data_IF_714291002337
#
_entry.id   IF_714291002337
#
_cell.length_a   1.000
_cell.length_b   1.000
_cell.length_c   1.000
_cell.angle_alpha   90.00
_cell.angle_beta   90.00
_cell.angle_gamma   90.00
#
_symmetry.space_group_name_H-M   'P 1'
#
loop_
_entity.id
_entity.type
_entity.pdbx_description
1 polymer ?
#
# COMPACT_ATOMS: atom_id res chain seq x y z
N UNK A 1 5.62 -34.83 93.21
CA UNK A 1 6.27 -34.93 91.12
C UNK A 1 4.71 -34.89 90.83
N UNK A 2 4.93 -33.81 89.92
CA UNK A 2 3.06 -33.03 89.54
C UNK A 2 2.74 -33.94 88.33
N UNK A 3 0.86 -33.93 89.22
CA UNK A 3 -0.06 -34.37 88.17
C UNK A 3 -0.53 -33.12 86.85
N UNK A 4 0.63 -32.18 86.98
CA UNK A 4 1.03 -31.46 85.83
C UNK A 4 1.07 -31.98 84.84
N UNK A 5 2.37 -32.81 85.23
CA UNK A 5 3.37 -33.22 84.16
C UNK A 5 2.96 -34.38 83.04
N UNK A 6 1.46 -35.08 83.53
CA UNK A 6 0.86 -35.87 82.82
C UNK A 6 0.12 -35.69 81.71
N UNK A 7 -0.02 -34.63 81.88
CA UNK A 7 -1.64 -33.59 81.09
C UNK A 7 -0.72 -33.17 80.08
N UNK A 8 0.30 -32.23 80.06
CA UNK A 8 1.69 -32.16 79.00
C UNK A 8 2.00 -33.18 78.17
N UNK A 9 2.45 -34.35 78.69
CA UNK A 9 2.98 -35.18 77.60
C UNK A 9 2.15 -35.84 77.09
N UNK A 10 0.61 -35.97 77.22
CA UNK A 10 -0.55 -36.78 76.97
C UNK A 10 -1.13 -35.40 75.42
N UNK A 11 -1.04 -34.22 76.23
CA UNK A 11 -0.90 -33.36 75.16
C UNK A 11 0.24 -33.31 74.36
N UNK A 12 1.42 -33.26 74.41
CA UNK A 12 2.21 -33.24 73.19
C UNK A 12 2.51 -34.76 72.55
N UNK A 13 1.86 -35.62 73.35
CA UNK A 13 1.29 -36.96 72.54
C UNK A 13 0.16 -36.78 71.10
N UNK A 14 -0.92 -35.76 71.95
CA UNK A 14 -2.05 -35.62 70.81
C UNK A 14 -1.76 -34.94 69.70
N UNK A 15 -0.59 -33.85 70.12
CA UNK A 15 -0.42 -32.61 69.19
C UNK A 15 0.46 -33.51 68.03
N UNK A 16 1.33 -34.36 69.12
CA UNK A 16 2.30 -35.43 67.63
C UNK A 16 1.41 -36.52 66.67
N UNK A 17 0.49 -36.60 67.34
CA UNK A 17 -0.45 -37.44 65.98
C UNK A 17 -1.21 -36.53 65.41
N UNK A 18 -1.22 -35.25 65.86
CA UNK A 18 -1.92 -34.40 64.75
C UNK A 18 -1.88 -33.81 63.80
N UNK A 19 -0.54 -34.30 63.43
CA UNK A 19 0.18 -34.48 61.99
C UNK A 19 -0.37 -35.63 61.12
N UNK A 20 -1.89 -35.12 60.74
CA UNK A 20 -2.54 -35.27 59.70
C UNK A 20 -2.05 -34.53 58.84
N UNK A 21 -0.93 -34.90 58.54
CA UNK A 21 -0.51 -34.45 56.83
C UNK A 21 -1.65 -33.66 56.05
N UNK A 22 -2.06 -32.48 56.69
CA UNK A 22 -3.24 -31.58 55.44
C UNK A 22 -2.08 -31.57 54.13
N UNK A 23 -1.92 -32.61 53.37
CA UNK A 23 -1.82 -32.82 51.58
C UNK A 23 -2.58 -31.84 51.24
N UNK A 24 -1.84 -30.81 50.91
CA UNK A 24 -2.77 -29.17 50.23
C UNK A 24 -3.66 -29.59 49.46
N UNK A 25 -4.92 -29.81 49.45
CA UNK A 25 -6.04 -30.25 48.58
C UNK A 25 -5.36 -28.96 47.80
N UNK A 26 -5.05 -29.55 46.26
CA UNK A 26 -5.52 -28.96 44.90
C UNK A 26 -6.54 -29.86 43.78
N UNK A 27 -6.38 -29.09 42.42
CA UNK A 27 -7.22 -29.86 41.61
C UNK A 27 -6.40 -29.37 39.91
N UNK A 28 -6.28 -30.03 38.98
CA UNK A 28 -5.01 -29.78 38.06
C UNK A 28 -6.20 -29.21 37.19
N UNK A 29 -6.26 -27.99 36.51
CA UNK A 29 -7.31 -27.02 35.55
C UNK A 29 -6.28 -27.25 34.24
N UNK A 30 -7.59 -27.41 33.61
CA UNK A 30 -6.70 -27.65 31.96
C UNK A 30 -7.45 -26.36 31.35
N UNK A 31 -7.47 -26.19 30.12
CA UNK A 31 -7.86 -25.30 29.21
C UNK A 31 -9.36 -25.66 29.08
N UNK A 32 -10.29 -24.42 28.75
CA UNK A 32 -11.90 -25.17 28.49
C UNK A 32 -12.35 -25.59 27.45
N UNK A 33 -11.40 -24.96 26.18
CA UNK A 33 -11.54 -25.51 24.89
C UNK A 33 -10.12 -26.00 24.24
N UNK A 34 -10.15 -26.44 23.10
CA UNK A 34 -8.63 -27.00 22.11
C UNK A 34 -8.03 -26.18 22.30
N UNK A 35 -6.86 -26.49 22.67
CA UNK A 35 -5.77 -25.76 21.82
C UNK A 35 -5.21 -26.26 20.43
N UNK A 36 -5.54 -24.90 19.49
CA UNK A 36 -5.12 -25.14 18.20
C UNK A 36 -3.36 -24.02 17.82
N UNK A 37 -2.97 -24.87 17.29
CA UNK A 37 -1.47 -24.86 16.80
C UNK A 37 -1.31 -24.79 15.03
N UNK A 38 -0.22 -24.19 14.73
CA UNK A 38 -0.61 -24.53 13.15
C UNK A 38 1.74 -26.00 13.22
N UNK A 39 1.39 -26.63 11.82
CA UNK A 39 2.48 -27.26 12.20
C UNK A 39 4.17 -26.59 11.66
N UNK A 40 5.33 -26.88 12.41
CA UNK A 40 6.28 -26.57 12.60
C UNK A 40 6.32 -25.56 13.39
N UNK A 41 5.18 -25.08 14.39
CA UNK A 41 5.40 -24.06 15.63
C UNK A 41 5.67 -25.05 16.82
N UNK A 42 5.78 -24.32 17.74
CA UNK A 42 5.92 -24.57 19.01
C UNK A 42 4.09 -24.23 19.67
N UNK A 43 4.53 -25.52 20.58
CA UNK A 43 2.75 -25.40 21.44
C UNK A 43 2.75 -25.68 22.63
N UNK A 44 1.73 -24.97 24.04
CA UNK A 44 2.12 -24.91 25.00
C UNK A 44 0.37 -25.32 25.70
N UNK A 45 0.50 -27.00 25.95
CA UNK A 45 -0.94 -27.27 26.13
C UNK A 45 -0.81 -26.65 27.81
N UNK A 46 -1.92 -26.04 28.23
CA UNK A 46 -1.63 -25.61 29.80
C UNK A 46 -2.38 -26.52 30.57
N UNK A 47 -2.00 -26.71 31.39
CA UNK A 47 -2.11 -27.52 33.22
C UNK A 47 -1.72 -26.62 33.95
N UNK A 48 -2.69 -26.28 34.86
CA UNK A 48 -1.98 -25.75 36.31
C UNK A 48 -2.23 -26.12 37.24
N UNK A 49 -2.26 -26.04 38.53
CA UNK A 49 -2.57 -26.58 40.00
C UNK A 49 -3.41 -25.07 40.66
N UNK A 50 -4.81 -25.71 40.91
CA UNK A 50 -5.65 -24.97 41.31
C UNK A 50 -5.90 -24.98 43.18
N UNK A 51 -5.63 -24.75 43.98
CA UNK A 51 -4.80 -23.51 44.12
C UNK A 51 -3.35 -23.29 43.75
N UNK A 52 -2.27 -22.36 43.30
CA UNK A 52 -1.13 -22.52 42.84
C UNK A 52 -0.42 -22.73 44.11
N UNK A 53 0.50 -23.94 43.49
CA UNK A 53 1.47 -24.30 44.86
C UNK A 53 2.95 -24.69 44.12
N UNK A 54 4.14 -25.15 44.80
CA UNK A 54 5.04 -25.56 44.28
C UNK A 54 5.09 -27.34 43.78
N UNK A 55 5.06 -27.04 42.52
CA UNK A 55 5.16 -28.56 42.25
C UNK A 55 6.44 -29.60 41.94
N UNK A 56 7.35 -28.89 42.13
CA UNK A 56 8.52 -28.91 41.89
C UNK A 56 9.08 -30.45 42.73
N UNK A 57 8.46 -31.03 43.93
CA UNK A 57 8.57 -32.28 44.06
C UNK A 57 7.37 -33.27 44.24
N UNK A 58 6.71 -32.49 43.12
CA UNK A 58 5.31 -33.00 42.70
C UNK A 58 5.69 -34.43 41.44
N UNK A 59 4.62 -35.33 41.10
CA UNK A 59 5.16 -36.25 39.41
C UNK A 59 4.05 -35.93 38.56
N UNK A 60 4.75 -35.45 37.62
CA UNK A 60 3.71 -35.12 36.43
C UNK A 60 3.95 -35.95 35.39
N UNK A 61 2.37 -36.54 35.01
CA UNK A 61 2.72 -37.27 33.75
C UNK A 61 1.91 -36.49 32.67
N UNK A 62 2.24 -36.75 31.31
CA UNK A 62 1.81 -36.58 30.17
C UNK A 62 1.60 -37.24 29.08
N UNK A 63 0.40 -38.20 28.89
CA UNK A 63 0.18 -39.25 28.18
C UNK A 63 -1.12 -38.99 27.32
N UNK A 64 -1.49 -39.68 25.99
CA UNK A 64 -2.34 -39.75 25.30
C UNK A 64 -3.24 -41.56 25.58
N UNK A 65 -2.70 -42.22 25.46
CA UNK A 65 -3.56 -43.62 25.70
C UNK A 65 -3.07 -44.23 27.11
N UNK A 66 -2.09 -44.24 26.98
CA UNK A 66 -0.76 -45.55 28.12
C UNK A 66 -0.62 -45.15 29.00
N UNK A 67 -0.93 -45.21 30.33
CA UNK A 67 -0.40 -44.40 31.35
C UNK A 67 1.08 -44.94 31.65
N UNK A 68 1.33 -46.30 31.72
CA UNK A 68 2.38 -46.92 31.72
C UNK A 68 3.48 -46.49 30.88
N UNK A 69 3.06 -45.97 29.47
CA UNK A 69 4.24 -45.33 29.12
C UNK A 69 3.87 -43.67 28.51
N UNK A 70 4.28 -42.85 29.33
CA UNK A 70 3.77 -41.35 29.47
C UNK A 70 4.77 -41.31 28.18
N UNK A 71 4.18 -40.64 27.39
CA UNK A 71 5.20 -39.24 26.37
C UNK A 71 6.24 -38.43 27.19
N UNK A 72 6.14 -37.81 28.07
CA UNK A 72 6.64 -37.25 29.50
C UNK A 72 7.02 -36.99 30.81
N UNK A 73 7.37 -37.93 31.80
CA UNK A 73 7.16 -37.94 33.22
C UNK A 73 8.40 -37.40 33.20
N UNK A 74 7.90 -35.90 34.74
CA UNK A 74 8.95 -35.46 35.64
C UNK A 74 8.69 -35.69 36.44
N UNK A 75 9.74 -36.43 37.66
CA UNK A 75 9.72 -37.29 38.26
C UNK A 75 11.50 -36.89 39.21
N UNK A 76 11.10 -36.81 40.59
CA UNK A 76 12.84 -36.34 40.74
C UNK A 76 13.45 -35.50 40.32
N UNK A 77 12.93 -34.27 40.10
CA UNK A 77 13.68 -33.02 39.31
C UNK A 77 14.12 -33.66 37.84
N UNK A 78 13.65 -34.70 37.47
CA UNK A 78 14.17 -34.83 35.94
C UNK A 78 13.10 -35.52 35.15
N UNK A 79 13.27 -35.19 33.82
CA UNK A 79 11.85 -35.14 32.98
C UNK A 79 12.95 -36.57 32.00
N UNK A 80 12.20 -36.92 32.30
CA UNK A 80 12.26 -38.71 31.28
C UNK A 80 11.40 -38.65 29.84
N UNK A 81 11.21 -39.09 28.79
CA UNK A 81 11.05 -38.89 27.41
C UNK A 81 11.08 -40.02 26.84
N UNK A 82 10.05 -40.72 26.34
CA UNK A 82 9.79 -41.85 25.82
C UNK A 82 10.86 -42.41 24.11
N UNK A 83 10.42 -41.52 23.74
CA UNK A 83 11.51 -41.04 22.27
C UNK A 83 11.72 -39.63 21.55
N UNK A 84 11.11 -39.32 22.49
CA UNK A 84 10.90 -37.72 21.43
C UNK A 84 11.37 -36.51 22.32
N UNK A 85 12.71 -35.90 21.88
CA UNK A 85 13.11 -34.65 22.56
C UNK A 85 12.36 -33.38 22.28
N UNK A 86 11.64 -33.51 21.51
CA UNK A 86 10.26 -32.07 21.36
C UNK A 86 9.61 -31.85 22.09
N UNK A 87 9.58 -32.87 23.20
CA UNK A 87 8.51 -32.69 24.44
C UNK A 87 9.19 -32.08 25.54
N UNK A 88 8.95 -30.99 26.33
CA UNK A 88 9.83 -30.63 27.46
C UNK A 88 8.48 -29.84 28.30
N UNK A 89 8.93 -29.49 29.82
CA UNK A 89 8.20 -28.74 30.56
C UNK A 89 9.19 -27.85 31.14
N UNK A 90 8.75 -26.70 31.86
CA UNK A 90 9.16 -25.58 32.39
C UNK A 90 9.62 -25.83 33.72
N UNK A 91 10.81 -26.49 34.18
CA UNK A 91 11.32 -26.85 35.73
C UNK A 91 10.74 -25.27 36.30
N UNK A 92 10.81 -24.31 36.07
CA UNK A 92 10.86 -22.97 36.76
C UNK A 92 9.46 -22.99 37.54
N UNK A 93 8.63 -23.00 36.37
CA UNK A 93 7.02 -22.61 35.88
C UNK A 93 6.64 -23.70 36.92
N UNK A 94 6.75 -24.93 37.55
CA UNK A 94 6.36 -25.63 38.69
C UNK A 94 6.36 -24.93 40.10
N UNK A 95 7.53 -24.08 40.19
CA UNK A 95 7.36 -23.33 41.69
C UNK A 95 5.94 -23.23 41.53
N UNK A 96 5.06 -22.58 40.70
CA UNK A 96 4.05 -21.39 40.64
C UNK A 96 2.96 -22.38 40.33
N UNK A 97 2.98 -24.26 40.25
CA UNK A 97 1.98 -25.19 39.98
C UNK A 97 1.72 -24.91 38.82
N UNK A 98 2.09 -24.30 37.48
CA UNK A 98 2.05 -24.46 36.49
C UNK A 98 2.83 -26.06 35.96
N UNK A 99 2.01 -26.59 34.98
CA UNK A 99 2.81 -28.07 35.07
C UNK A 99 2.39 -28.42 33.46
N UNK A 100 2.60 -27.10 32.73
CA UNK A 100 1.85 -27.09 31.20
C UNK A 100 3.04 -28.28 30.21
N UNK A 101 2.42 -28.90 29.51
CA UNK A 101 3.54 -29.38 28.33
C UNK A 101 3.80 -28.29 27.29
N UNK A 102 5.67 -28.26 26.74
CA UNK A 102 5.43 -27.99 25.65
C UNK A 102 6.04 -28.85 24.62
N UNK A 103 5.51 -28.26 23.21
CA UNK A 103 5.73 -29.50 22.23
C UNK A 103 6.70 -29.09 21.31
N UNK A 104 7.59 -29.24 20.85
CA UNK A 104 8.63 -28.72 20.00
C UNK A 104 8.21 -28.46 18.57
N UNK A 105 8.33 -27.87 17.14
CA UNK A 105 8.59 -27.94 15.98
C UNK A 105 6.81 -28.93 15.55
N UNK A 106 5.96 -28.40 15.96
CA UNK A 106 4.89 -29.81 16.21
C UNK A 106 4.50 -30.42 14.56
N UNK A 107 4.01 -31.57 14.54
CA UNK A 107 3.46 -32.45 13.54
C UNK A 107 1.91 -32.62 13.82
N UNK A 108 1.63 -32.91 12.57
CA UNK A 108 0.44 -33.61 12.42
C UNK A 108 -0.25 -34.70 13.41
N UNK A 109 0.59 -35.58 12.93
CA UNK A 109 0.90 -36.95 14.53
C UNK A 109 0.55 -36.41 15.47
N UNK A 110 0.76 -34.95 16.07
CA UNK A 110 0.52 -34.73 17.52
C UNK A 110 -0.42 -34.19 18.03
N UNK A 111 -1.83 -34.39 16.62
CA UNK A 111 -3.10 -34.07 17.00
C UNK A 111 -3.74 -35.64 17.60
N UNK A 112 -3.75 -34.95 18.82
CA UNK A 112 -4.26 -35.68 20.22
C UNK A 112 -5.06 -35.36 21.35
N UNK A 113 -5.73 -36.36 22.17
CA UNK A 113 -6.47 -35.97 23.07
C UNK A 113 -5.29 -36.02 24.23
N UNK A 114 -4.46 -35.36 25.01
CA UNK A 114 -4.02 -35.39 26.18
C UNK A 114 -4.35 -35.52 27.39
N UNK A 115 -3.79 -36.29 28.36
CA UNK A 115 -4.10 -36.23 29.66
C UNK A 115 -2.89 -35.61 30.68
N UNK A 116 -2.68 -35.05 31.55
CA UNK A 116 -1.91 -34.54 32.37
C UNK A 116 -2.82 -35.39 33.69
N UNK A 117 -1.30 -35.73 34.65
CA UNK A 117 -1.80 -36.76 35.22
C UNK A 117 -0.66 -35.91 36.58
N UNK A 118 -1.68 -35.40 37.79
CA UNK A 118 -0.23 -35.21 38.56
C UNK A 118 -0.61 -35.57 40.13
N UNK A 119 0.56 -36.20 40.86
CA UNK A 119 1.09 -36.86 42.08
C UNK A 119 1.32 -35.96 42.83
N UNK A 120 0.47 -36.26 43.87
CA UNK A 120 1.76 -35.13 45.35
C UNK A 120 1.40 -36.41 46.57
N UNK A 121 2.26 -37.43 46.73
CA UNK A 121 2.19 -38.05 47.69
C UNK A 121 0.76 -39.51 47.30
N UNK A 122 0.06 -39.14 47.68
CA UNK A 122 -1.30 -40.41 47.65
C UNK A 122 -2.39 -39.67 46.76
N UNK A 123 -2.28 -38.50 46.44
CA UNK A 123 -3.07 -37.74 46.25
C UNK A 123 -2.95 -37.65 44.44
N UNK A 124 -3.90 -38.05 43.74
CA UNK A 124 -4.29 -37.85 41.71
C UNK A 124 -5.11 -37.46 41.95
N UNK A 125 -4.61 -36.54 40.83
CA UNK A 125 -5.59 -35.43 40.27
C UNK A 125 -5.54 -35.12 38.54
N UNK A 126 -6.28 -35.24 37.26
CA UNK A 126 -6.31 -35.07 36.44
C UNK A 126 -6.77 -33.96 35.35
N UNK A 127 -6.36 -33.48 34.08
CA UNK A 127 -6.72 -33.11 33.27
C UNK A 127 -7.06 -33.22 31.96
N UNK A 128 -7.67 -33.05 31.34
CA UNK A 128 -7.40 -33.53 29.59
C UNK A 128 -7.29 -32.02 28.86
N UNK A 129 -6.48 -32.33 27.87
CA UNK A 129 -6.42 -30.89 26.96
C UNK A 129 -6.36 -31.69 25.55
N UNK A 130 -7.47 -31.00 24.67
CA UNK A 130 -7.28 -31.44 23.35
C UNK A 130 -6.74 -30.43 22.55
N UNK A 131 -5.72 -31.27 21.71
CA UNK A 131 -4.56 -30.75 20.68
C UNK A 131 -5.39 -30.28 19.27
N UNK A 132 -5.65 -29.77 18.29
CA UNK A 132 -5.88 -29.50 16.99
C UNK A 132 -4.68 -29.06 16.46
N UNK A 133 -3.95 -29.64 15.22
CA UNK A 133 -3.23 -29.26 14.44
C UNK A 133 -3.73 -28.80 13.47
N UNK A 134 -3.49 -27.50 12.92
CA UNK A 134 -3.82 -27.22 11.61
C UNK A 134 -2.92 -27.16 10.82
N UNK A 135 -2.73 -27.45 9.02
CA UNK A 135 -2.27 -27.23 8.25
C UNK A 135 -2.60 -25.80 7.63
N UNK A 136 -2.07 -24.97 7.64
CA UNK A 136 -2.24 -24.06 6.29
C UNK A 136 -2.17 -24.58 4.99
N UNK A 137 -2.73 -24.61 3.62
CA UNK A 137 -2.64 -25.13 2.31
C UNK A 137 -1.82 -23.69 2.19
N UNK A 138 -1.09 -23.85 0.60
CA UNK A 138 -0.73 -23.11 -0.52
C UNK A 138 -1.88 -21.88 -0.88
N UNK A 139 -1.65 -20.45 -1.30
CA UNK A 139 -2.46 -19.76 -1.91
C UNK A 139 -3.07 -20.19 -3.08
N UNK A 140 -4.36 -19.73 -2.74
CA UNK A 140 -5.25 -20.07 -3.69
C UNK A 140 -4.69 -19.59 -5.12
N UNK A 141 -5.11 -20.53 -6.33
CA UNK A 141 -5.22 -20.20 -7.34
C UNK A 141 -5.80 -20.19 -8.07
N UNK A 142 -6.50 -19.27 -9.07
CA UNK A 142 -7.66 -19.10 -9.93
C UNK A 142 -7.66 -19.56 -11.33
N UNK A 143 -8.20 -20.44 -11.56
CA UNK A 143 -8.38 -20.85 -13.11
C UNK A 143 -9.80 -20.45 -13.90
N UNK A 144 -9.61 -20.58 -14.99
CA UNK A 144 -10.61 -20.37 -16.28
C UNK A 144 -10.67 -21.60 -16.57
N UNK A 145 -12.38 -22.58 -16.47
CA UNK A 145 -12.38 -23.73 -17.43
C UNK A 145 -13.75 -23.39 -17.77
N UNK A 146 -13.80 -23.39 -19.43
CA UNK A 146 -14.79 -23.50 -20.40
C UNK A 146 -15.54 -24.85 -20.67
N UNK A 147 -16.43 -25.63 -19.92
CA UNK A 147 -17.35 -26.68 -20.64
C UNK A 147 -17.85 -26.46 -22.18
N UNK A 148 -17.48 -27.32 -23.02
CA UNK A 148 -18.34 -27.62 -23.97
C UNK A 148 -19.85 -27.79 -23.78
N UNK A 149 -20.23 -26.02 -24.11
CA UNK A 149 -21.39 -25.59 -23.40
C UNK A 149 -22.03 -24.22 -23.15
N UNK A 150 -21.06 -23.24 -23.54
CA UNK A 150 -20.87 -22.08 -23.31
C UNK A 150 -20.94 -21.56 -22.01
N UNK A 151 -20.99 -22.19 -21.13
CA UNK A 151 -20.54 -21.39 -19.59
C UNK A 151 -19.68 -21.49 -19.02
N UNK A 152 -18.77 -20.33 -18.97
CA UNK A 152 -17.54 -19.89 -18.17
C UNK A 152 -17.35 -20.53 -16.79
N UNK A 153 -16.78 -21.17 -16.18
CA UNK A 153 -16.50 -21.21 -14.89
C UNK A 153 -15.19 -21.12 -14.30
N UNK A 154 -15.12 -20.42 -13.43
CA UNK A 154 -13.92 -20.21 -12.35
C UNK A 154 -13.87 -20.99 -11.68
N UNK A 155 -12.42 -21.92 -11.78
CA UNK A 155 -12.09 -22.61 -10.70
C UNK A 155 -11.32 -21.87 -9.38
N UNK A 156 -11.30 -21.62 -8.04
CA UNK A 156 -10.30 -21.17 -6.96
C UNK A 156 -9.83 -22.68 -6.33
N UNK A 157 -8.61 -22.91 -6.32
CA UNK A 157 -7.99 -24.05 -6.50
C UNK A 157 -6.97 -23.97 -4.94
N UNK A 158 -6.89 -25.04 -3.78
CA UNK A 158 -5.42 -24.50 -3.36
C UNK A 158 -5.10 -26.07 -2.90
N UNK A 159 -3.76 -26.62 -2.12
CA UNK A 159 -3.33 -27.66 -1.81
C UNK A 159 -3.14 -27.54 -0.48
N UNK A 160 -2.41 -28.75 0.32
CA UNK A 160 -2.12 -29.05 1.46
C UNK A 160 -2.63 -28.63 2.54
N UNK A 161 -4.23 -28.31 3.03
CA UNK A 161 -5.20 -27.71 3.65
C UNK A 161 -5.32 -28.48 4.75
N UNK A 162 -5.55 -28.29 5.39
CA UNK A 162 -6.11 -29.61 6.98
C UNK A 162 -6.49 -29.01 8.38
N UNK A 163 -7.54 -28.84 9.05
CA UNK A 163 -8.73 -28.98 7.95
C UNK A 163 -9.53 -28.31 6.96
N UNK A 164 -10.41 -28.26 6.39
CA UNK A 164 -10.99 -27.71 4.86
C UNK A 164 -11.12 -25.87 5.32
N UNK A 165 -10.65 -25.39 4.62
CA UNK A 165 -10.45 -24.08 4.86
C UNK A 165 -12.45 -23.11 4.23
N UNK A 166 -13.10 -22.21 5.18
CA UNK A 166 -13.31 -21.24 4.85
C UNK A 166 -13.28 -20.65 3.63
N UNK A 167 -14.11 -20.88 2.27
CA UNK A 167 -13.83 -20.49 1.20
C UNK A 167 -15.16 -18.81 0.72
N UNK A 168 -14.43 -18.06 0.73
CA UNK A 168 -15.34 -16.84 -0.09
C UNK A 168 -15.16 -16.37 -1.17
N UNK A 169 -16.06 -15.94 -1.93
CA UNK A 169 -15.89 -15.03 -3.36
C UNK A 169 -16.80 -14.03 -3.25
N UNK A 170 -16.06 -13.06 -3.73
CA UNK A 170 -16.47 -11.49 -3.91
C UNK A 170 -16.09 -11.01 -4.67
N UNK A 171 -17.30 -10.43 -5.73
CA UNK A 171 -17.32 -9.70 -7.02
C UNK A 171 -16.60 -8.03 -7.22
N UNK A 172 -16.96 -7.93 -7.69
CA UNK A 172 -16.01 -6.08 -8.03
C UNK A 172 -16.63 -5.03 -7.78
N UNK A 173 -17.48 -5.02 -7.31
CA UNK A 173 -18.38 -4.23 -6.16
C UNK A 173 -18.00 -4.49 -4.14
N UNK A 174 -17.46 -5.73 -4.27
CA UNK A 174 -16.97 -6.06 -2.72
C UNK A 174 -18.27 -6.98 -2.58
N UNK A 175 -19.65 -7.75 -2.96
CA UNK A 175 -20.98 -8.15 -3.08
C UNK A 175 -20.20 -9.39 -2.99
N UNK A 176 -20.98 -10.64 -1.84
CA UNK A 176 -20.89 -12.17 -1.52
C UNK A 176 -21.13 -12.55 -2.52
N UNK A 177 -21.05 -13.20 -3.22
CA UNK A 177 -21.52 -14.58 -4.13
C UNK A 177 -20.87 -16.03 -3.96
N UNK A 178 -20.65 -16.04 -2.94
CA UNK A 178 -20.13 -17.49 -2.20
C UNK A 178 -21.17 -18.57 -2.84
N UNK A 179 -22.64 -17.94 -2.35
CA UNK A 179 -23.53 -19.00 -2.27
C UNK A 179 -24.06 -19.60 -3.77
N UNK A 180 -23.34 -19.12 -5.02
CA UNK A 180 -22.93 -19.84 -6.20
C UNK A 180 -22.25 -20.65 -6.70
N UNK A 181 -21.46 -21.10 -5.72
CA UNK A 181 -20.07 -21.61 -5.84
C UNK A 181 -20.58 -22.96 -5.26
N UNK A 182 -19.95 -23.95 -6.16
CA UNK A 182 -20.02 -25.19 -4.92
C UNK A 182 -18.13 -25.60 -4.92
N UNK A 183 -17.83 -26.12 -3.45
CA UNK A 183 -16.84 -26.52 -3.25
C UNK A 183 -16.46 -28.09 -3.18
N UNK A 184 -15.39 -28.59 -3.10
CA UNK A 184 -15.16 -29.86 -3.52
C UNK A 184 -13.86 -29.88 -2.98
N UNK A 185 -13.39 -31.30 -1.92
CA UNK A 185 -12.31 -31.34 -1.31
C UNK A 185 -12.10 -32.73 -1.18
N UNK A 186 -10.88 -33.02 -1.99
CA UNK A 186 -10.05 -34.19 -2.25
C UNK A 186 -9.12 -34.40 -1.37
N UNK A 187 -8.73 -35.48 -1.14
CA UNK A 187 -7.27 -36.06 -0.15
C UNK A 187 -6.13 -36.57 -1.19
N UNK A 188 -4.87 -35.84 -0.87
CA UNK A 188 -3.89 -36.37 -1.07
C UNK A 188 -3.37 -37.15 -1.12
N UNK A 189 -2.35 -37.98 -1.19
CA UNK A 189 -1.31 -39.32 -1.13
C UNK A 189 -0.59 -38.99 0.64
N UNK A 190 -0.72 -37.67 1.12
CA UNK A 190 -0.07 -37.25 2.37
C UNK A 190 -0.83 -37.10 3.12
N UNK A 191 -2.36 -37.39 2.90
CA UNK A 191 -3.78 -36.84 4.08
C UNK A 191 -3.74 -35.55 4.13
N UNK A 192 -3.54 -34.65 2.84
CA UNK A 192 -3.55 -33.55 3.17
C UNK A 192 -5.14 -33.35 2.03
N UNK A 193 -5.79 -31.88 2.18
CA UNK A 193 -7.01 -31.98 1.30
C UNK A 193 -6.35 -30.53 0.48
N UNK A 194 -6.52 -30.68 -1.10
CA UNK A 194 -6.96 -30.38 -2.27
C UNK A 194 -8.20 -29.76 -2.37
N UNK A 195 -8.37 -28.51 -2.03
CA UNK A 195 -9.72 -27.69 -1.69
C UNK A 195 -10.55 -26.88 -3.18
N UNK A 196 -11.05 -27.07 -4.12
CA UNK A 196 -11.63 -26.63 -5.28
C UNK A 196 -13.03 -26.00 -5.31
N UNK A 197 -13.20 -24.48 -5.52
CA UNK A 197 -14.44 -24.02 -5.58
C UNK A 197 -14.67 -23.75 -6.61
N UNK A 198 -15.99 -23.97 -7.10
CA UNK A 198 -16.19 -23.44 -9.12
C UNK A 198 -16.81 -22.77 -8.96
N UNK A 199 -17.56 -21.59 -9.18
CA UNK A 199 -17.92 -20.10 -9.53
C UNK A 199 -18.36 -20.37 -11.56
N UNK A 200 -19.57 -20.60 -11.18
CA UNK A 200 -20.51 -20.52 -12.75
C UNK A 200 -20.70 -19.05 -12.80
N UNK A 201 -20.04 -18.52 -14.06
CA UNK A 201 -19.86 -17.07 -14.45
C UNK A 201 -21.06 -16.64 -15.40
N UNK A 202 -22.20 -16.23 -14.94
CA UNK A 202 -23.13 -15.34 -15.89
C UNK A 202 -22.45 -14.28 -16.91
N UNK A 203 -22.12 -13.31 -16.72
CA UNK A 203 -21.04 -11.95 -17.50
C UNK A 203 -19.95 -11.89 -17.94
N UNK A 204 -19.57 -11.77 -19.08
CA UNK A 204 -18.44 -11.87 -19.88
C UNK A 204 -17.30 -10.73 -18.89
N UNK A 205 -18.15 -10.23 -18.11
CA UNK A 205 -16.76 -8.66 -17.65
C UNK A 205 -16.94 -8.29 -16.41
N UNK A 206 -16.77 -9.44 -15.48
CA UNK A 206 -16.59 -9.02 -13.83
C UNK A 206 -14.93 -9.78 -13.52
N UNK A 207 -14.84 -9.11 -12.67
CA UNK A 207 -13.64 -9.21 -11.78
C UNK A 207 -14.33 -10.24 -10.23
N UNK A 208 -13.44 -11.20 -10.13
CA UNK A 208 -13.71 -12.26 -8.84
C UNK A 208 -12.81 -12.19 -8.56
N UNK A 209 -12.64 -12.14 -6.58
CA UNK A 209 -11.96 -12.49 -6.25
C UNK A 209 -12.46 -13.96 -5.04
N UNK A 210 -11.05 -14.50 -4.83
CA UNK A 210 -11.64 -15.63 -3.29
C UNK A 210 -10.25 -15.71 -2.40
N UNK A 211 -11.02 -16.08 -1.55
CA UNK A 211 -10.28 -16.12 0.02
C UNK A 211 -10.80 -17.62 0.44
N UNK A 212 -9.53 -18.08 0.62
CA UNK A 212 -9.51 -19.11 1.68
C UNK A 212 -9.00 -18.58 3.50
N UNK A 213 -9.86 -19.16 4.34
CA UNK A 213 -9.71 -18.88 5.72
C UNK A 213 -9.58 -20.42 6.53
N UNK A 214 -8.60 -19.96 7.17
CA UNK A 214 -8.64 -21.42 8.55
C UNK A 214 -9.99 -21.19 9.36
N UNK A 215 -10.65 -21.90 10.24
CA UNK A 215 -11.53 -21.59 10.86
C UNK A 215 -11.04 -21.55 12.31
N UNK A 216 -9.92 -21.70 12.70
CA UNK A 216 -9.24 -21.47 13.84
C UNK A 216 -8.35 -19.65 13.55
N UNK A 217 -8.88 -18.27 14.87
CA UNK A 217 -8.53 -17.40 14.51
C UNK A 217 -6.84 -17.06 14.54
N UNK A 218 -6.06 -17.13 13.67
CA UNK A 218 -4.57 -17.05 14.09
C UNK A 218 -4.51 -15.16 14.11
N UNK A 219 -4.42 -14.78 14.98
CA UNK A 219 -3.99 -13.52 15.29
C UNK A 219 -2.51 -13.22 14.31
N UNK A 220 -2.42 -12.26 13.86
CA UNK A 220 -1.46 -11.55 12.56
C UNK A 220 -1.22 -12.12 11.36
N UNK A 221 -1.89 -12.11 10.53
CA UNK A 221 -1.57 -12.05 8.93
C UNK A 221 -2.48 -10.44 8.40
N UNK A 222 -1.79 -9.41 8.52
CA UNK A 222 -2.31 -8.78 7.65
C UNK A 222 -2.79 -9.03 5.78
N UNK A 223 -3.42 -9.69 5.62
CA UNK A 223 -3.74 -10.10 4.04
C UNK A 223 -3.39 -9.49 2.89
N UNK A 224 -1.69 -9.62 2.48
CA UNK A 224 -1.49 -8.93 1.44
C UNK A 224 -2.17 -9.21 0.13
N UNK A 225 -3.09 -8.26 -0.02
CA UNK A 225 -3.94 -8.19 -1.68
C UNK A 225 -3.12 -7.95 -2.54
N UNK A 226 -2.83 -9.41 -2.57
CA UNK A 226 -2.19 -9.35 -4.37
C UNK A 226 -3.62 -9.16 -5.13
N UNK A 227 -3.39 -8.10 -5.15
CA UNK A 227 -4.00 -7.85 -6.98
C UNK A 227 -3.09 -8.05 -8.04
N UNK A 228 -4.38 -9.58 -8.37
CA UNK A 228 -3.26 -9.95 -9.89
C UNK A 228 -4.36 -9.05 -10.79
N UNK A 229 -3.78 -7.89 -11.00
CA UNK A 229 -3.55 -6.91 -12.98
C UNK A 229 -3.74 -8.56 -13.88
N UNK A 230 -5.18 -9.00 -14.03
CA UNK A 230 -4.98 -9.41 -15.10
C UNK A 230 -4.15 -8.46 -16.30
N UNK A 231 -3.06 -8.65 -16.40
CA UNK A 231 -2.61 -7.89 -17.68
C UNK A 231 -3.18 -8.82 -18.81
N UNK A 232 -4.02 -8.22 -19.95
CA UNK A 232 -4.93 -8.90 -20.75
C UNK A 232 -3.12 -9.62 -21.50
N UNK A 233 -3.37 -10.81 -22.29
CA UNK A 233 -2.16 -11.09 -23.03
C UNK A 233 -1.86 -10.43 -24.03
N UNK A 234 0.09 -9.86 -23.89
CA UNK A 234 0.38 -8.93 -25.01
C UNK A 234 -0.43 -8.54 -25.72
N UNK A 235 -1.20 -7.52 -25.95
CA UNK A 235 -1.92 -7.14 -26.86
C UNK A 235 -1.20 -6.68 -28.26
N UNK A 236 -2.31 -7.12 -28.83
CA UNK A 236 -1.39 -7.36 -30.56
C UNK A 236 -0.56 -5.98 -30.99
N UNK A 237 -1.04 -4.93 -30.51
CA UNK A 237 -0.19 -3.54 -30.46
C UNK A 237 1.09 -3.83 -29.66
N UNK A 238 1.06 -4.54 -28.50
CA UNK A 238 2.64 -4.56 -28.21
C UNK A 238 3.35 -5.46 -28.82
N UNK A 239 2.77 -6.58 -29.42
CA UNK A 239 3.48 -7.02 -30.22
C UNK A 239 3.84 -6.46 -31.64
N UNK A 240 3.02 -5.79 -32.56
CA UNK A 240 3.14 -4.91 -33.35
C UNK A 240 4.25 -3.87 -33.22
N UNK A 241 4.31 -2.99 -32.08
CA UNK A 241 5.31 -2.03 -31.49
C UNK A 241 6.92 -2.81 -31.16
N UNK A 242 6.30 -4.36 -30.61
CA UNK A 242 7.80 -4.85 -30.81
C UNK A 242 8.34 -5.13 -32.02
N UNK A 243 7.69 -5.44 -33.24
CA UNK A 243 7.84 -5.77 -34.81
C UNK A 243 8.45 -4.59 -35.09
N UNK A 244 7.89 -2.92 -35.03
CA UNK A 244 8.01 -2.50 -35.55
C UNK A 244 9.61 -1.94 -35.20
N UNK A 245 9.75 -1.76 -33.53
CA UNK A 245 10.80 -1.38 -32.90
C UNK A 245 12.02 -2.51 -33.65
N UNK A 246 11.43 -3.80 -33.57
CA UNK A 246 13.13 -4.57 -34.39
C UNK A 246 13.31 -4.20 -35.80
N UNK A 247 12.25 -4.02 -36.28
CA UNK A 247 12.39 -3.44 -37.66
C UNK A 247 12.78 -2.52 -38.02
N UNK A 248 12.67 -1.67 -36.91
CA UNK A 248 13.81 0.13 -36.89
C UNK A 248 14.77 -0.53 -36.69
N UNK A 249 15.27 -1.04 -35.54
CA UNK A 249 16.65 -1.49 -35.08
C UNK A 249 17.29 -2.40 -36.41
N UNK A 250 16.85 -3.31 -37.28
CA UNK A 250 17.38 -3.34 -38.29
C UNK A 250 17.52 -2.82 -39.61
N UNK A 251 16.28 -1.91 -39.60
CA UNK A 251 17.10 -0.86 -40.75
C UNK A 251 17.91 0.10 -40.44
N UNK A 252 18.12 0.63 -38.91
CA UNK A 252 18.99 1.30 -38.72
C UNK A 252 20.67 0.90 -38.64
N UNK A 253 21.01 0.08 -39.06
CA UNK A 253 22.20 -0.84 -39.65
C UNK A 253 22.01 -0.85 -40.80
N UNK A 254 20.96 -1.25 -41.69
CA UNK A 254 21.07 -1.38 -43.25
C UNK A 254 20.87 0.07 -43.52
N UNK A 255 20.59 1.13 -43.44
CA UNK A 255 20.54 2.29 -43.38
C UNK A 255 21.93 2.93 -43.24
N UNK A 256 22.63 2.79 -42.00
CA UNK A 256 24.05 2.95 -41.94
C UNK A 256 24.48 2.30 -43.01
N UNK A 257 24.41 1.00 -43.49
CA UNK A 257 25.33 0.47 -44.27
C UNK A 257 25.34 1.33 -45.70
N UNK A 258 23.66 1.44 -46.22
CA UNK A 258 23.47 1.84 -47.05
C UNK A 258 24.25 3.20 -47.00
N UNK A 259 24.20 3.88 -46.19
CA UNK A 259 24.19 5.79 -46.33
C UNK A 259 26.06 5.32 -46.17
N UNK A 260 26.92 4.26 -45.24
CA UNK A 260 27.73 4.25 -45.62
C UNK A 260 28.10 3.92 -47.11
N UNK A 261 27.61 2.90 -47.97
CA UNK A 261 27.86 3.00 -49.05
C UNK A 261 27.43 4.06 -50.18
N UNK A 262 26.31 4.43 -50.15
CA UNK A 262 25.70 6.16 -51.12
C UNK A 262 27.03 7.08 -50.44
N UNK A 263 28.19 7.18 -49.19
CA UNK A 263 28.82 7.90 -48.71
C UNK A 263 30.29 7.99 -49.68
N UNK A 264 30.29 6.67 -49.92
CA UNK A 264 31.68 6.38 -50.99
C UNK A 264 31.37 6.95 -52.49
N UNK A 265 29.84 6.62 -52.94
CA UNK A 265 29.06 7.31 -54.30
C UNK A 265 28.96 9.00 -53.96
N UNK A 266 28.65 9.58 -53.21
CA UNK A 266 28.62 10.66 -52.87
C UNK A 266 29.43 11.83 -52.82
N UNK A 267 30.47 11.38 -52.74
CA UNK A 267 31.63 12.41 -52.83
C UNK A 267 31.67 13.09 -54.40
N UNK A 268 30.96 13.10 -55.34
CA UNK A 268 30.77 12.90 -56.64
C UNK A 268 28.98 13.61 -56.95
N UNK A 269 28.43 13.67 -55.62
CA UNK A 269 26.76 14.48 -56.33
C UNK A 269 27.02 15.07 -54.98
N UNK A 270 27.66 15.28 -54.01
CA UNK A 270 27.71 16.07 -52.90
C UNK A 270 28.06 17.83 -53.42
N UNK A 271 28.22 18.13 -54.35
CA UNK A 271 27.91 19.42 -55.12
C UNK A 271 26.82 19.76 -55.28
N UNK A 272 25.88 19.05 -55.24
CA UNK A 272 24.39 19.57 -56.12
C UNK A 272 22.83 19.23 -55.14
N UNK A 273 23.08 18.42 -53.79
CA UNK A 273 21.52 18.14 -53.34
C UNK A 273 22.04 18.33 -51.84
N UNK A 274 23.01 19.06 -51.53
CA UNK A 274 22.99 19.65 -50.31
C UNK A 274 23.22 21.14 -49.41
N UNK A 275 22.45 22.34 -50.72
CA UNK A 275 22.10 23.35 -50.78
C UNK A 275 20.48 23.65 -50.14
N UNK A 276 19.61 22.43 -50.34
CA UNK A 276 18.31 22.71 -50.55
C UNK A 276 17.61 22.55 -48.76
N UNK A 277 17.74 21.42 -48.58
CA UNK A 277 17.18 21.14 -46.90
C UNK A 277 17.90 21.43 -45.80
N UNK A 278 19.25 22.14 -45.51
CA UNK A 278 19.80 22.79 -44.35
C UNK A 278 19.67 24.19 -44.08
N UNK A 279 19.07 24.84 -45.60
CA UNK A 279 19.09 25.83 -45.96
C UNK A 279 17.41 26.10 -45.12
N UNK A 280 16.67 25.14 -45.06
CA UNK A 280 15.21 25.03 -44.85
C UNK A 280 14.92 25.55 -43.31
N UNK A 281 15.65 24.25 -42.82
CA UNK A 281 15.62 24.30 -41.47
C UNK A 281 16.42 25.26 -40.56
N UNK A 282 17.43 25.55 -40.61
CA UNK A 282 18.46 26.97 -40.75
C UNK A 282 17.63 28.04 -41.26
N UNK A 283 17.17 28.28 -42.22
CA UNK A 283 15.69 29.20 -42.29
C UNK A 283 14.54 29.35 -41.71
N UNK A 284 13.42 27.96 -40.88
CA UNK A 284 12.88 27.98 -39.79
C UNK A 284 12.94 28.44 -38.35
N UNK A 285 14.70 27.87 -38.19
CA UNK A 285 15.41 28.17 -36.87
C UNK A 285 15.71 30.13 -36.41
N UNK A 286 15.97 30.54 -37.87
CA UNK A 286 16.26 31.21 -38.08
C UNK A 286 14.95 32.49 -38.44
N UNK A 287 14.27 32.37 -38.51
CA UNK A 287 12.39 32.89 -38.83
C UNK A 287 12.02 33.04 -37.34
N UNK A 288 12.21 31.99 -36.26
CA UNK A 288 11.96 32.62 -34.95
C UNK A 288 12.64 33.10 -33.85
N UNK A 289 14.13 33.59 -34.57
CA UNK A 289 14.62 34.19 -33.68
C UNK A 289 14.92 35.67 -33.91
N UNK A 290 13.85 36.25 -35.31
CA UNK A 290 13.95 37.76 -35.23
C UNK A 290 12.35 37.68 -35.47
N UNK A 291 11.65 38.64 -34.62
CA UNK A 291 10.56 39.58 -34.15
C UNK A 291 11.14 40.28 -35.83
N UNK A 292 10.63 40.55 -36.83
CA UNK A 292 11.68 41.23 -37.88
C UNK A 292 11.41 42.79 -37.35
N UNK A 293 12.43 43.88 -37.76
CA UNK A 293 12.44 44.81 -37.77
C UNK A 293 11.17 45.78 -38.14
N UNK A 294 10.41 44.95 -38.87
CA UNK A 294 8.89 45.33 -39.18
C UNK A 294 7.91 45.07 -38.06
N UNK A 295 7.97 43.84 -37.93
CA UNK A 295 6.93 43.06 -36.60
C UNK A 295 7.00 43.32 -35.32
N UNK A 296 8.36 44.22 -35.15
CA UNK A 296 8.81 45.05 -33.65
C UNK A 296 8.10 45.92 -33.83
N UNK A 297 8.24 46.82 -35.10
CA UNK A 297 7.60 48.15 -34.97
C UNK A 297 6.21 48.22 -35.00
N UNK A 298 5.39 47.27 -35.62
CA UNK A 298 4.08 46.88 -35.68
C UNK A 298 3.52 46.83 -34.57
N UNK A 299 4.61 45.74 -33.43
CA UNK A 299 4.18 45.80 -31.82
C UNK A 299 4.51 47.19 -31.09
N UNK A 300 5.16 47.77 -31.38
CA UNK A 300 5.79 49.14 -30.78
C UNK A 300 4.17 50.46 -31.11
N UNK A 301 3.88 49.91 -32.22
CA UNK A 301 3.33 50.89 -33.02
C UNK A 301 1.40 50.62 -32.09
N UNK A 302 1.07 49.58 -31.71
CA UNK A 302 0.46 49.55 -30.79
C UNK A 302 0.57 49.42 -29.25
N UNK A 303 1.41 49.86 -28.62
CA UNK A 303 1.76 50.32 -27.15
C UNK A 303 0.64 51.29 -26.64
N UNK A 304 -0.04 50.09 -25.45
CA UNK A 304 -1.12 50.30 -24.41
C UNK A 304 -0.76 50.70 -23.31
N UNK A 305 -1.79 51.94 -22.81
CA UNK A 305 -1.56 52.54 -21.30
C UNK A 305 -1.96 51.56 -20.52
N UNK A 306 -1.65 50.74 -19.64
CA UNK A 306 -2.13 49.55 -18.91
C UNK A 306 -1.94 50.20 -17.30
N UNK A 307 -2.89 50.75 -16.32
CA UNK A 307 -2.91 50.64 -15.26
C UNK A 307 -3.56 49.36 -14.35
N UNK A 308 -3.27 49.69 -13.12
CA UNK A 308 -3.90 48.39 -12.56
C UNK A 308 -5.31 49.11 -11.70
N UNK A 309 -6.19 48.54 -11.56
CA UNK A 309 -7.46 48.43 -10.66
C UNK A 309 -7.31 47.95 -9.78
N UNK A 310 -7.39 48.92 -8.58
CA UNK A 310 -7.78 48.98 -7.05
C UNK A 310 -8.55 48.27 -6.99
N UNK A 311 -9.74 48.20 -7.08
CA UNK A 311 -10.87 47.64 -6.86
C UNK A 311 -10.78 45.95 -7.09
N UNK A 312 -9.91 45.41 -7.44
CA UNK A 312 -9.49 43.95 -7.92
C UNK A 312 -8.76 43.49 -7.05
N UNK A 313 -7.56 44.59 -6.66
CA UNK A 313 -6.31 43.88 -6.25
C UNK A 313 -6.91 43.16 -5.18
N UNK A 314 -5.95 42.09 -4.85
CA UNK A 314 -5.85 41.15 -3.21
C UNK A 314 -5.81 41.96 -2.22
N UNK A 315 -6.22 41.81 -0.85
CA UNK A 315 -6.04 42.99 -0.37
C UNK A 315 -3.94 42.31 0.10
N UNK A 316 -3.54 42.09 -0.08
CA UNK A 316 -1.95 42.23 0.11
C UNK A 316 -0.93 42.77 -1.21
N UNK A 317 -1.96 43.27 -2.02
CA UNK A 317 -1.31 44.37 -3.17
C UNK A 317 -1.72 45.44 -2.96
N UNK A 318 -0.51 46.27 -3.12
CA UNK A 318 -0.72 47.97 -2.94
C UNK A 318 -0.35 48.45 -4.08
N UNK A 319 -1.65 48.61 -4.92
CA UNK A 319 -0.72 49.87 -6.13
C UNK A 319 -0.67 51.25 -5.81
N UNK A 320 -0.05 51.73 -6.73
CA UNK A 320 0.31 53.28 -6.72
C UNK A 320 -0.29 54.20 -6.69
N UNK A 321 -0.40 54.95 -6.50
CA UNK A 321 -1.30 56.02 -7.36
C UNK A 321 -1.45 56.45 -8.47
N UNK A 322 -0.48 56.53 -9.30
CA UNK A 322 -0.48 56.50 -10.40
C UNK A 322 -1.13 55.00 -11.28
N UNK A 323 -1.40 54.26 -10.45
CA UNK A 323 -2.01 52.76 -10.72
C UNK A 323 -0.57 52.32 -12.02
N UNK A 324 0.21 52.61 -11.38
CA UNK A 324 1.56 51.93 -12.95
C UNK A 324 2.32 50.58 -11.78
N UNK A 325 2.47 50.38 -10.77
CA UNK A 325 3.08 49.61 -10.08
C UNK A 325 2.14 48.96 -8.90
N UNK A 326 2.83 47.73 -8.54
CA UNK A 326 1.78 46.71 -7.83
C UNK A 326 3.07 45.93 -6.87
N UNK A 327 2.51 46.50 -5.42
CA UNK A 327 3.81 45.93 -4.37
C UNK A 327 2.64 44.64 -3.43
N UNK A 328 3.34 43.58 -3.36
CA UNK A 328 3.28 42.63 -2.52
C UNK A 328 3.70 43.22 -0.99
N UNK A 329 3.11 42.65 0.26
CA UNK A 329 3.60 43.02 1.25
C UNK A 329 2.77 42.10 1.81
N UNK A 330 3.57 41.54 3.20
CA UNK A 330 3.36 40.79 4.17
C UNK A 330 1.69 40.89 4.85
N UNK A 331 1.27 41.93 5.06
CA UNK A 331 0.30 42.33 5.63
C UNK A 331 -1.12 42.40 5.12
N UNK A 332 -2.15 41.74 4.98
CA UNK A 332 -3.53 41.94 4.39
C UNK A 332 -3.98 43.26 5.19
N UNK A 333 -4.22 44.38 3.80
CA UNK A 333 -4.56 45.86 4.23
C UNK A 333 -6.51 45.54 4.37
N UNK A 334 -6.68 46.31 5.49
CA UNK A 334 -8.05 46.68 5.70
C UNK A 334 -8.81 47.67 4.64
N UNK A 335 -9.42 46.45 3.36
CA UNK A 335 -10.12 47.16 2.25
C UNK A 335 -11.28 46.59 2.05
N UNK A 336 -12.31 47.33 1.78
CA UNK A 336 -13.45 47.23 1.72
C UNK A 336 -13.70 45.84 0.61
N UNK A 337 -14.37 44.55 0.91
CA UNK A 337 -14.69 43.95 -0.35
C UNK A 337 -15.67 43.91 -0.77
N UNK A 338 -15.99 43.75 -2.62
CA UNK A 338 -16.69 43.69 -3.27
C UNK A 338 -16.24 42.48 -4.70
N UNK A 339 -17.27 42.11 -4.75
CA UNK A 339 -17.26 41.31 -6.03
C UNK A 339 -16.61 40.98 -7.19
N UNK A 340 -15.72 42.49 -7.28
CA UNK A 340 -14.42 42.08 -8.48
C UNK A 340 -13.13 41.80 -8.27
N UNK A 341 -13.01 42.06 -6.88
CA UNK A 341 -11.83 41.93 -5.58
C UNK A 341 -11.39 40.16 -5.61
N UNK A 342 -10.24 39.99 -5.68
CA UNK A 342 -9.81 38.69 -5.41
C UNK A 342 -9.45 38.95 -4.06
N UNK A 343 -9.72 37.59 -3.68
CA UNK A 343 -9.70 37.17 -1.99
C UNK A 343 -8.98 36.03 -1.48
N UNK A 344 -8.54 35.19 -2.31
CA UNK A 344 -7.35 34.23 -2.19
C UNK A 344 -6.21 34.37 -3.10
N UNK A 345 -6.68 34.21 -4.30
CA UNK A 345 -5.35 34.42 -5.15
C UNK A 345 -5.01 36.02 -5.21
N UNK A 346 -3.24 36.02 -5.36
CA UNK A 346 -2.93 37.10 -4.98
C UNK A 346 -2.73 37.86 -6.31
N UNK A 347 -3.55 38.13 -7.03
CA UNK A 347 -3.85 39.10 -8.39
C UNK A 347 -4.24 40.55 -8.46
N UNK A 348 -4.37 41.18 -9.38
CA UNK A 348 -4.73 42.57 -9.87
C UNK A 348 -5.05 42.19 -11.27
N UNK A 349 -6.27 42.80 -11.46
CA UNK A 349 -6.12 43.15 -13.00
C UNK A 349 -6.05 44.80 -13.33
N UNK A 350 -6.09 44.98 -14.86
CA UNK A 350 -5.94 46.59 -15.14
C UNK A 350 -7.55 46.70 -15.30
N UNK A 351 -7.61 48.15 -15.13
CA UNK A 351 -8.46 49.18 -15.23
C UNK A 351 -9.31 49.18 -16.60
N UNK A 352 -8.51 48.97 -17.61
CA UNK A 352 -9.25 49.52 -18.90
C UNK A 352 -8.99 47.26 -19.29
N UNK A 353 -10.31 47.13 -19.69
CA UNK A 353 -10.61 45.77 -20.54
C UNK A 353 -10.38 46.15 -22.25
N UNK A 354 -9.51 45.13 -22.73
CA UNK A 354 -9.44 44.84 -24.33
C UNK A 354 -10.98 44.64 -25.04
N UNK A 355 -11.52 45.25 -26.23
CA UNK A 355 -12.66 44.49 -26.85
C UNK A 355 -12.26 44.19 -28.37
N UNK A 356 -11.42 44.92 -28.58
CA UNK A 356 -11.09 44.63 -30.25
C UNK A 356 -9.29 45.02 -30.47
N UNK A 357 -9.04 45.01 -31.61
CA UNK A 357 -7.18 45.08 -31.78
C UNK A 357 -6.23 44.46 -31.04
N UNK A 358 -5.03 45.49 -31.42
CA UNK A 358 -3.99 44.84 -31.15
C UNK A 358 -3.33 46.07 -29.68
N UNK A 359 -2.86 45.38 -28.98
CA UNK A 359 -2.48 45.75 -27.69
C UNK A 359 -1.23 45.55 -27.25
N UNK A 360 0.03 46.42 -27.11
CA UNK A 360 1.37 45.94 -26.35
C UNK A 360 1.92 46.93 -24.79
N UNK A 361 2.19 45.99 -23.98
CA UNK A 361 2.69 47.01 -22.81
C UNK A 361 4.00 46.23 -22.14
N UNK A 362 4.39 46.71 -21.39
CA UNK A 362 6.09 45.97 -20.50
C UNK A 362 5.55 45.66 -19.34
N UNK A 363 6.31 45.16 -18.90
CA UNK A 363 6.06 45.10 -17.59
C UNK A 363 7.29 44.97 -16.85
N UNK A 364 7.58 45.53 -15.84
CA UNK A 364 9.10 45.46 -14.86
C UNK A 364 8.94 44.09 -14.08
N UNK A 365 9.29 43.61 -14.06
CA UNK A 365 9.29 41.97 -13.56
C UNK A 365 11.23 41.41 -12.41
N UNK A 366 11.97 42.40 -12.73
CA UNK A 366 13.41 42.42 -12.12
C UNK A 366 13.46 42.52 -10.61
N UNK A 367 14.00 41.38 -10.08
CA UNK A 367 14.12 41.48 -8.45
C UNK A 367 13.29 40.44 -8.16
N UNK A 368 12.27 40.18 -8.78
CA UNK A 368 11.09 39.23 -8.03
C UNK A 368 11.07 37.60 -8.32
N UNK A 369 11.06 37.12 -7.05
CA UNK A 369 11.23 35.41 -7.22
C UNK A 369 10.10 34.51 -7.33
N UNK A 370 9.08 35.31 -7.66
CA UNK A 370 8.04 34.90 -8.41
C UNK A 370 6.82 35.64 -8.85
N UNK A 371 6.09 35.55 -9.55
CA UNK A 371 5.04 36.38 -10.41
C UNK A 371 4.10 35.46 -11.66
N UNK A 372 2.82 35.98 -11.92
CA UNK A 372 2.45 35.11 -12.65
C UNK A 372 1.74 37.11 -13.96
N UNK A 373 2.26 36.72 -14.64
CA UNK A 373 1.72 37.95 -15.84
C UNK A 373 1.04 37.81 -17.22
N UNK A 374 0.13 38.42 -17.32
CA UNK A 374 -0.47 38.35 -18.75
C UNK A 374 -2.28 38.65 -18.70
N UNK A 375 -2.79 38.08 -19.56
CA UNK A 375 -4.47 38.68 -20.22
C UNK A 375 -5.36 37.36 -19.20
N UNK A 376 -6.34 37.92 -18.75
CA UNK A 376 -7.25 37.36 -18.23
C UNK A 376 -8.48 38.42 -19.13
N UNK A 377 -9.87 36.98 -18.99
CA UNK A 377 -10.88 37.60 -19.33
C UNK A 377 -12.00 38.38 -18.12
N UNK A 378 -12.73 39.50 -18.54
CA UNK A 378 -13.33 40.20 -17.15
C UNK A 378 -14.53 39.49 -16.80
N UNK A 379 -14.54 38.65 -17.03
CA UNK A 379 -15.79 37.11 -16.86
C UNK A 379 -15.02 36.24 -15.71
N UNK A 380 -13.62 36.36 -15.48
CA UNK A 380 -13.20 35.14 -14.55
C UNK A 380 -13.10 35.12 -13.44
N UNK A 381 -13.57 33.98 -12.68
CA UNK A 381 -14.02 33.66 -11.26
C UNK A 381 -12.48 34.39 -10.46
N UNK A 382 -12.97 35.38 -9.38
CA UNK A 382 -12.03 36.25 -8.64
C UNK A 382 -12.61 35.65 -7.29
N UNK A 383 -12.87 34.56 -6.62
CA UNK A 383 -13.47 34.11 -5.30
C UNK A 383 -12.76 32.97 -5.30
N UNK A 384 -12.09 32.73 -3.88
CA UNK A 384 -11.35 30.95 -3.53
C UNK A 384 -10.28 30.70 -4.55
N UNK A 385 -10.07 29.54 -4.51
CA UNK A 385 -8.91 28.96 -5.52
C UNK A 385 -8.90 29.32 -7.26
N UNK A 386 -8.18 29.74 -7.36
CA UNK A 386 -7.88 29.88 -9.06
C UNK A 386 -7.16 28.91 -9.47
N UNK A 387 -7.91 28.28 -10.53
CA UNK A 387 -6.82 27.10 -11.66
C UNK A 387 -6.23 28.10 -13.02
N UNK A 388 -4.93 28.23 -12.89
CA UNK A 388 -5.02 29.77 -13.86
C UNK A 388 -4.84 28.41 -15.17
N UNK A 389 -5.40 29.02 -16.31
CA UNK A 389 -5.52 27.97 -17.83
C UNK A 389 -6.34 29.01 -18.68
N UNK A 390 -6.03 28.36 -20.34
CA UNK A 390 -7.01 29.14 -21.30
C UNK A 390 -8.57 28.88 -20.92
N UNK A 391 -8.12 27.60 -20.57
CA UNK A 391 -9.67 27.16 -20.46
C UNK A 391 -10.55 28.10 -19.62
N UNK A 392 -9.94 28.47 -17.64
CA UNK A 392 -10.80 29.30 -17.07
C UNK A 392 -10.53 30.77 -17.83
N UNK A 393 -10.26 30.66 -18.68
CA UNK A 393 -9.82 32.30 -19.27
C UNK A 393 -8.72 33.34 -19.05
N UNK A 394 -7.62 32.59 -18.55
CA UNK A 394 -6.43 33.19 -18.03
C UNK A 394 -5.05 32.59 -19.03
N UNK A 395 -4.83 33.92 -20.08
CA UNK A 395 -3.66 32.95 -20.53
C UNK A 395 -2.36 33.67 -20.03
N UNK A 396 -1.32 33.30 -19.29
CA UNK A 396 -0.27 33.53 -18.43
C UNK A 396 0.78 33.08 -18.28
N UNK A 397 2.38 33.94 -18.46
CA UNK A 397 3.33 32.90 -18.18
C UNK A 397 3.84 33.37 -16.70
N UNK A 398 3.91 32.88 -15.75
CA UNK A 398 4.38 32.38 -14.53
C UNK A 398 6.10 32.36 -14.76
N UNK A 399 6.87 32.75 -13.10
CA UNK A 399 7.92 32.47 -12.41
C UNK A 399 7.63 31.82 -10.80
N UNK A 400 8.19 30.40 -10.97
CA UNK A 400 8.10 30.09 -9.99
C UNK A 400 9.40 29.70 -9.42
N UNK A 401 9.97 29.06 -8.16
CA UNK A 401 11.11 29.09 -7.82
C UNK A 401 12.12 29.58 -8.30
N UNK A 402 12.31 31.09 -8.34
CA UNK A 402 13.69 31.96 -9.09
C UNK A 402 13.60 31.79 -10.18
N UNK A 403 13.60 30.74 -11.00
CA UNK A 403 14.29 30.31 -12.43
C UNK A 403 13.36 29.67 -13.06
N UNK A 404 12.42 28.94 -12.61
CA UNK A 404 11.20 28.03 -13.56
C UNK A 404 9.87 28.82 -14.26
N UNK A 405 10.40 29.34 -15.39
CA UNK A 405 9.73 30.14 -16.49
C UNK A 405 8.47 29.04 -17.28
N UNK A 406 7.28 28.89 -16.82
CA UNK A 406 6.36 28.27 -17.37
C UNK A 406 4.82 29.19 -18.29
N UNK A 407 4.91 29.03 -19.30
CA UNK A 407 3.82 29.40 -20.11
C UNK A 407 2.75 28.64 -20.23
N UNK A 408 1.44 28.99 -19.08
CA UNK A 408 0.30 28.27 -19.13
C UNK A 408 -0.62 28.20 -20.21
N UNK A 409 -0.54 27.22 -20.74
CA UNK A 409 -1.60 26.93 -21.90
C UNK A 409 -1.94 25.61 -21.94
N UNK A 410 -3.36 24.86 -22.82
CA UNK A 410 -3.32 23.48 -22.26
C UNK A 410 -2.84 22.43 -21.62
N UNK A 411 -1.35 22.30 -22.14
CA UNK A 411 -0.65 21.99 -21.97
C UNK A 411 0.55 22.45 -21.38
N UNK A 412 0.93 23.05 -19.48
CA UNK A 412 1.88 23.87 -19.21
C UNK A 412 3.65 23.67 -20.24
N UNK A 413 3.87 24.41 -20.27
CA UNK A 413 4.76 24.71 -21.25
C UNK A 413 6.35 24.81 -20.35
N UNK A 414 7.61 24.38 -20.52
CA UNK A 414 8.54 25.00 -19.84
C UNK A 414 9.38 25.91 -20.56
N UNK A 415 9.66 27.17 -20.24
CA UNK A 415 10.47 28.11 -20.89
C UNK A 415 11.70 28.14 -20.55
N UNK A 416 12.66 27.26 -21.90
CA UNK A 416 14.01 27.61 -21.60
C UNK A 416 14.70 28.78 -21.79
N UNK A 417 14.86 29.60 -20.66
CA UNK A 417 15.55 31.10 -20.33
C UNK A 417 16.74 30.82 -20.15
N UNK A 418 17.64 31.15 -21.15
CA UNK A 418 19.15 31.33 -20.28
C UNK A 418 19.76 32.94 -19.31
N UNK A 419 18.56 33.63 -19.63
CA UNK A 419 18.76 34.98 -18.66
C UNK A 419 17.68 35.17 -17.88
N UNK A 420 17.70 36.03 -16.68
CA UNK A 420 16.41 36.30 -16.30
C UNK A 420 16.20 37.41 -16.84
N UNK A 421 14.45 37.31 -16.98
CA UNK A 421 14.00 38.77 -17.84
C UNK A 421 14.12 39.89 -16.63
N UNK A 422 14.26 41.37 -17.11
CA UNK A 422 13.69 42.20 -16.27
C UNK A 422 12.65 42.96 -16.80
N UNK A 423 12.56 42.72 -17.38
CA UNK A 423 11.31 43.31 -18.09
C UNK A 423 10.52 42.23 -19.35
N UNK A 424 9.10 42.52 -19.19
CA UNK A 424 8.59 41.00 -20.20
C UNK A 424 7.56 42.04 -20.55
N UNK A 425 7.74 41.57 -22.41
CA UNK A 425 6.34 42.59 -23.10
C UNK A 425 4.87 41.31 -23.15
N UNK A 426 4.36 42.07 -23.28
CA UNK A 426 2.80 41.16 -23.36
C UNK A 426 2.11 41.69 -24.78
N UNK A 427 2.34 41.07 -25.73
CA UNK A 427 1.50 41.51 -26.88
C UNK A 427 -0.25 40.90 -27.32
N UNK A 428 -1.20 41.61 -26.86
CA UNK A 428 -2.13 40.78 -27.34
C UNK A 428 -3.06 40.92 -29.03
N UNK A 429 -3.29 40.24 -29.65
CA UNK A 429 -3.89 40.61 -30.42
C UNK A 429 -5.27 40.11 -31.01
N UNK A 430 -6.45 40.39 -30.15
CA UNK A 430 -7.37 40.61 -29.63
C UNK A 430 -8.28 40.12 -30.98
N UNK A 431 -8.03 40.13 -32.04
CA UNK A 431 -9.15 39.83 -33.46
C UNK A 431 -8.74 38.35 -34.07
N UNK A 432 -6.98 38.49 -33.69
CA UNK A 432 -7.09 36.65 -34.52
C UNK A 432 -6.70 35.74 -33.37
N UNK A 433 -7.34 36.35 -32.24
CA UNK A 433 -7.32 35.32 -31.03
C UNK A 433 -6.26 35.25 -30.00
#
# INVERSE_FOLDING_TARGET
MNLQMRWTLLILLFLHNTDISWADSFIVVGPSKPVVTYVAEDVVLPASLSPALNAEAFEVRWFTTDIRSPELLYANYNIRRQSDTRRTLSIDNLKNGNVSLIIRNVHVSDDHLYRCLVYSGLREEETQVSLTVEVLGAQPSISMSSTEGQKTRLECSAEKWNPQPEVTWRDMNGADVTSQSTIKSERDTEGLLRVSSVLPVKEEYNVFSCLMRSKAPKPDWHSGLGIYSFSPGVSGWLVAFCVLLVLCLAATPLLVIQWRRMRETNTRYDSIVGFLPIWFLHKEIEKSQRVTNAEWRRICSSAADVTFDPETAHPELIVSEDGKEVRHTDTRQRVTDNPKRFDYCVFVLARGGFTSGRHYWEVEVGGKTAWDLGVARESVNRKGGITVSPYNGYWTVCLRNENEYTAVTDIAVHLPLRVKPQTVGVFLDYDEG
#
